data_IF_355729992028
#
_entry.id   IF_355729992028
#
_cell.length_a   1.000
_cell.length_b   1.000
_cell.length_c   1.000
_cell.angle_alpha   90.00
_cell.angle_beta   90.00
_cell.angle_gamma   90.00
#
_symmetry.space_group_name_H-M   'P 1'
#
loop_
_entity.id
_entity.type
_entity.pdbx_description
1 polymer ?
#
# COMPACT_ATOMS: atom_id res chain seq x y z
N UNK A 1 11.47 20.41 14.92
CA UNK A 1 11.28 19.44 15.14
C UNK A 1 11.37 17.88 14.16
N UNK A 2 12.14 17.43 14.70
CA UNK A 2 12.60 16.37 13.48
C UNK A 2 12.51 15.17 14.09
N UNK A 3 11.50 14.38 13.60
CA UNK A 3 10.71 12.73 14.01
C UNK A 3 11.63 11.82 13.85
N UNK A 4 12.37 11.46 14.77
CA UNK A 4 12.79 10.19 14.92
C UNK A 4 12.43 8.40 14.29
N UNK A 5 12.91 8.52 13.31
CA UNK A 5 12.01 7.12 12.57
C UNK A 5 12.62 6.22 13.25
N UNK A 6 12.64 5.59 14.51
CA UNK A 6 13.23 3.94 15.08
C UNK A 6 13.02 3.35 14.09
N UNK A 7 13.95 2.71 13.19
CA UNK A 7 14.20 1.35 12.73
C UNK A 7 13.83 0.71 13.93
N UNK A 8 12.73 -0.03 14.59
CA UNK A 8 12.37 -1.38 15.04
C UNK A 8 13.20 -2.38 14.63
N UNK A 9 14.43 -2.74 15.03
CA UNK A 9 15.08 -3.78 14.65
C UNK A 9 14.02 -4.82 15.64
N UNK A 10 13.76 -5.90 14.86
CA UNK A 10 13.23 -7.12 15.54
C UNK A 10 14.09 -8.18 15.90
N UNK A 11 13.56 -7.76 17.27
CA UNK A 11 14.74 -9.02 18.20
C UNK A 11 13.55 -9.99 18.31
N UNK A 12 14.03 -11.24 18.03
CA UNK A 12 13.52 -12.53 18.13
C UNK A 12 12.70 -12.45 19.20
N UNK A 13 11.39 -12.36 18.80
CA UNK A 13 10.27 -13.68 19.36
C UNK A 13 10.52 -15.04 18.61
N UNK A 14 10.55 -16.17 19.00
CA UNK A 14 9.89 -17.14 18.17
C UNK A 14 8.96 -17.28 17.01
N UNK A 15 9.68 -17.41 16.08
CA UNK A 15 8.63 -17.53 14.81
C UNK A 15 7.76 -18.40 14.54
N UNK A 16 6.47 -18.56 14.74
CA UNK A 16 5.64 -19.49 15.10
C UNK A 16 5.23 -19.35 13.84
N UNK A 17 5.25 -21.29 12.95
CA UNK A 17 4.99 -21.64 11.83
C UNK A 17 3.73 -21.71 11.84
N UNK A 18 3.51 -21.60 10.01
CA UNK A 18 1.97 -21.39 9.32
C UNK A 18 0.52 -22.60 10.32
N UNK A 19 1.37 -23.73 10.47
CA UNK A 19 0.71 -24.82 10.92
C UNK A 19 0.09 -24.69 12.61
N UNK A 20 0.94 -23.59 12.94
CA UNK A 20 0.59 -23.50 14.71
C UNK A 20 -0.19 -23.21 14.47
N UNK A 21 -1.45 -23.65 15.77
CA UNK A 21 -2.40 -23.42 16.55
C UNK A 21 -2.46 -21.40 15.91
N UNK A 22 -4.11 -20.75 15.04
CA UNK A 22 -4.49 -19.49 15.14
C UNK A 22 -3.23 -18.43 14.04
N UNK A 23 -2.15 -19.42 13.66
CA UNK A 23 -0.66 -18.30 12.56
C UNK A 23 -1.40 -18.12 11.50
N UNK A 24 -2.74 -18.87 11.41
CA UNK A 24 -3.41 -18.30 10.00
C UNK A 24 -4.10 -16.75 10.22
N UNK A 25 -4.32 -16.24 10.91
CA UNK A 25 -4.49 -15.18 11.31
C UNK A 25 -3.89 -13.79 10.67
N UNK A 26 -2.78 -13.93 10.71
CA UNK A 26 -2.02 -13.63 9.44
C UNK A 26 -2.53 -13.35 7.92
N UNK A 27 -3.15 -14.75 7.73
CA UNK A 27 -3.42 -14.07 6.24
C UNK A 27 -5.16 -13.62 6.09
N UNK A 28 -5.84 -13.62 7.18
CA UNK A 28 -7.06 -13.16 7.58
C UNK A 28 -6.89 -11.46 7.48
N UNK A 29 -5.96 -11.54 8.22
CA UNK A 29 -5.47 -9.76 8.25
C UNK A 29 -4.76 -9.12 7.49
N UNK A 30 -4.41 -9.38 6.15
CA UNK A 30 -2.99 -9.53 5.35
C UNK A 30 -4.16 -8.98 4.09
N UNK A 31 -5.57 -9.65 4.07
CA UNK A 31 -6.99 -9.99 3.68
C UNK A 31 -7.56 -8.32 3.76
N UNK A 32 -7.85 -7.87 5.54
CA UNK A 32 -8.70 -7.10 6.06
C UNK A 32 -7.63 -5.48 5.65
N UNK A 33 -6.53 -5.87 5.43
CA UNK A 33 -5.67 -4.63 5.67
C UNK A 33 -5.77 -4.09 3.33
N UNK A 34 -5.52 -5.21 3.16
CA UNK A 34 -5.64 -4.85 1.51
C UNK A 34 -6.52 -3.91 1.14
N UNK A 35 -8.05 -3.57 1.72
CA UNK A 35 -8.79 -2.64 1.16
C UNK A 35 -8.12 -1.19 2.16
N UNK A 36 -7.67 -1.27 3.50
CA UNK A 36 -7.11 0.20 3.94
C UNK A 36 -6.05 0.65 2.52
N UNK A 37 -5.06 -0.39 2.14
CA UNK A 37 -4.32 -0.10 1.37
C UNK A 37 -4.40 0.65 0.15
N UNK A 38 -5.68 0.19 -0.56
CA UNK A 38 -6.63 0.50 -1.59
C UNK A 38 -7.19 2.15 -1.25
N UNK A 39 -7.77 2.69 0.03
CA UNK A 39 -8.19 3.32 0.87
C UNK A 39 -6.75 4.91 0.35
N UNK A 40 -5.91 4.40 1.79
CA UNK A 40 -4.46 5.12 1.20
C UNK A 40 -3.78 5.47 0.01
N UNK A 41 -4.07 4.25 -0.72
CA UNK A 41 -3.61 4.65 -2.42
C UNK A 41 -4.33 5.61 -3.09
N UNK A 42 -5.86 5.56 -2.87
CA UNK A 42 -6.70 7.00 -3.28
C UNK A 42 -6.66 7.96 -2.93
N UNK A 43 -6.42 8.41 -1.30
CA UNK A 43 -5.76 9.81 -0.84
C UNK A 43 -4.36 10.19 -1.40
N UNK A 44 -3.82 9.39 -1.63
CA UNK A 44 -2.28 9.63 -1.91
C UNK A 44 -2.38 10.20 -3.65
N UNK A 45 -3.57 9.51 -4.53
CA UNK A 45 -3.57 10.62 -5.75
C UNK A 45 -4.80 11.76 -5.61
N UNK A 46 -5.58 11.21 -5.06
CA UNK A 46 -6.46 12.72 -4.82
C UNK A 46 -5.29 14.25 -4.19
N UNK A 47 -4.51 13.86 -3.39
CA UNK A 47 -3.48 14.61 -2.66
C UNK A 47 -2.75 15.10 -3.89
N UNK A 48 -2.53 14.42 -4.66
CA UNK A 48 -2.01 14.61 -5.89
C UNK A 48 -2.45 15.51 -7.07
N UNK A 49 -3.41 15.11 -7.20
CA UNK A 49 -4.46 15.57 -7.89
C UNK A 49 -4.59 16.99 -7.70
N UNK A 50 -4.72 17.77 -6.18
CA UNK A 50 -4.86 18.97 -5.60
C UNK A 50 -3.52 19.42 -5.69
N UNK A 51 -2.65 19.00 -5.99
CA UNK A 51 -1.37 19.54 -6.15
C UNK A 51 -1.31 19.97 -7.67
N UNK A 52 -1.78 19.32 -8.53
CA UNK A 52 -1.91 19.59 -9.68
C UNK A 52 -2.45 21.30 -10.19
N UNK A 53 -4.22 20.94 -9.61
CA UNK A 53 -4.98 22.28 -9.67
C UNK A 53 -4.27 23.52 -9.22
N UNK A 54 -4.02 23.13 -8.16
CA UNK A 54 -2.97 24.31 -7.20
C UNK A 54 -2.51 24.83 -8.16
N UNK A 55 -1.55 24.33 -8.82
CA UNK A 55 -0.65 24.65 -10.03
C UNK A 55 -1.29 25.22 -11.13
N UNK A 56 -2.28 24.57 -11.98
CA UNK A 56 -3.02 24.87 -13.33
C UNK A 56 -3.73 25.91 -12.76
N UNK A 57 -4.23 26.63 -11.34
CA UNK A 57 -5.06 27.92 -11.14
C UNK A 57 -3.49 28.76 -11.00
N UNK A 58 -2.53 28.68 -10.53
CA UNK A 58 -1.51 29.57 -10.46
C UNK A 58 -1.03 29.79 -11.77
N UNK A 59 -0.88 29.47 -12.54
CA UNK A 59 -0.85 29.41 -14.04
C UNK A 59 -1.40 30.55 -14.83
N UNK A 60 -2.91 30.48 -14.65
CA UNK A 60 -3.43 30.62 -15.72
C UNK A 60 -3.85 31.96 -14.93
N UNK A 61 -3.74 32.40 -13.60
CA UNK A 61 -3.95 33.89 -12.84
C UNK A 61 -2.92 34.34 -13.49
N UNK A 62 -1.63 33.78 -13.28
CA UNK A 62 -0.63 34.26 -13.84
C UNK A 62 -0.65 35.07 -15.17
N UNK A 63 -1.29 34.18 -16.57
CA UNK A 63 -1.08 34.23 -17.97
C UNK A 63 -2.39 35.41 -17.77
N UNK A 64 -3.18 35.15 -17.23
CA UNK A 64 -4.43 36.61 -17.40
C UNK A 64 -3.96 37.56 -16.81
N UNK A 65 -3.21 37.97 -15.95
CA UNK A 65 -3.15 39.15 -15.35
C UNK A 65 -2.07 39.43 -16.62
N UNK A 66 -0.98 38.91 -16.65
CA UNK A 66 0.22 39.94 -17.91
C UNK A 66 -0.62 39.89 -19.11
N UNK A 67 -1.43 39.06 -19.92
CA UNK A 67 -1.89 39.23 -21.16
C UNK A 67 -2.88 40.96 -20.48
N UNK A 68 -3.56 41.09 -19.52
CA UNK A 68 -4.69 42.24 -19.10
C UNK A 68 -2.99 43.27 -18.63
N UNK A 69 -2.07 43.07 -18.71
CA UNK A 69 -1.31 44.24 -18.55
C UNK A 69 -0.87 44.49 -19.71
N UNK A 70 0.29 43.35 -20.58
CA UNK A 70 0.58 44.21 -21.83
C UNK A 70 -0.11 44.47 -23.07
N UNK A 71 -1.57 44.56 -22.37
CA UNK A 71 -2.38 45.05 -23.46
C UNK A 71 -2.40 46.59 -23.18
N UNK A 72 -1.56 46.82 -22.19
CA UNK A 72 -1.64 48.78 -21.91
C UNK A 72 -0.41 48.89 -22.23
N UNK A 73 0.71 48.19 -22.48
CA UNK A 73 2.00 48.59 -22.91
C UNK A 73 2.48 49.23 -24.37
N UNK A 74 2.32 50.23 -24.35
CA UNK A 74 3.34 50.60 -25.37
C UNK A 74 4.16 49.92 -25.67
N UNK A 75 4.60 48.73 -26.07
CA UNK A 75 5.72 48.40 -26.49
C UNK A 75 5.82 47.94 -27.48
N UNK A 76 7.03 47.85 -28.90
CA UNK A 76 7.27 47.81 -29.76
C UNK A 76 6.78 46.15 -30.47
N UNK A 77 6.24 46.30 -31.77
CA UNK A 77 4.69 45.04 -31.80
C UNK A 77 5.74 43.57 -31.89
N UNK A 78 7.01 43.76 -32.55
CA UNK A 78 7.63 42.59 -32.70
C UNK A 78 8.07 42.01 -31.26
N UNK A 79 8.74 42.67 -30.10
CA UNK A 79 9.12 42.33 -28.97
C UNK A 79 7.63 42.24 -28.21
N UNK A 80 6.66 42.73 -28.25
CA UNK A 80 5.71 42.48 -27.55
C UNK A 80 5.03 41.23 -27.67
N UNK A 81 5.12 41.18 -28.80
CA UNK A 81 4.82 39.59 -29.84
C UNK A 81 5.45 38.69 -29.01
N UNK A 82 6.64 38.54 -28.78
CA UNK A 82 7.21 37.48 -27.50
C UNK A 82 6.72 37.19 -26.54
N UNK A 83 6.67 38.33 -25.76
CA UNK A 83 6.48 38.32 -24.56
C UNK A 83 4.97 37.96 -24.52
N UNK A 84 3.99 38.10 -25.11
CA UNK A 84 2.65 37.66 -25.37
C UNK A 84 2.53 36.17 -25.64
N UNK A 85 3.80 35.39 -26.18
CA UNK A 85 3.74 34.09 -26.69
C UNK A 85 4.34 34.15 -25.17
N UNK A 86 5.45 34.35 -24.51
CA UNK A 86 5.52 33.82 -23.21
C UNK A 86 4.45 33.74 -22.09
N UNK A 87 3.82 34.37 -22.16
CA UNK A 87 2.71 34.70 -20.84
C UNK A 87 1.63 33.46 -21.38
N UNK A 88 1.32 33.59 -23.01
CA UNK A 88 0.24 32.18 -23.43
C UNK A 88 1.14 30.81 -23.39
N UNK A 89 2.31 30.64 -22.56
CA UNK A 89 2.63 29.16 -22.61
C UNK A 89 2.24 28.68 -21.20
N UNK A 90 1.85 29.74 -20.09
CA UNK A 90 1.26 29.51 -19.08
C UNK A 90 0.00 28.69 -18.87
N UNK A 91 -1.16 29.28 -20.29
CA UNK A 91 -2.16 28.48 -20.29
C UNK A 91 -1.77 27.26 -21.12
N UNK A 92 -1.00 27.09 -22.02
CA UNK A 92 -0.71 25.50 -22.29
C UNK A 92 -0.14 24.37 -21.38
N UNK A 93 0.66 25.09 -20.44
CA UNK A 93 1.65 24.07 -19.13
C UNK A 93 0.20 24.06 -18.51
N UNK A 94 -0.83 24.84 -18.10
CA UNK A 94 -2.35 24.98 -17.19
C UNK A 94 -3.05 23.40 -17.82
N UNK A 95 -3.33 23.67 -19.20
CA UNK A 95 -4.03 22.39 -19.51
C UNK A 95 -2.86 21.21 -19.94
N UNK A 96 -1.45 20.97 -19.73
CA UNK A 96 -0.93 19.93 -19.45
C UNK A 96 -1.34 19.57 -18.34
N UNK A 97 -1.22 20.53 -17.39
CA UNK A 97 -1.34 19.41 -15.93
C UNK A 97 -2.91 19.14 -15.56
N UNK A 98 -3.68 20.40 -16.17
CA UNK A 98 -5.12 20.13 -15.74
C UNK A 98 -5.21 18.57 -16.44
N UNK A 99 -4.70 18.21 -17.28
CA UNK A 99 -4.98 16.73 -18.12
C UNK A 99 -4.21 15.62 -17.10
N UNK A 100 -3.56 15.80 -16.36
CA UNK A 100 -2.72 15.13 -15.54
C UNK A 100 -3.87 14.74 -14.32
N UNK A 101 -4.51 16.24 -13.64
CA UNK A 101 -5.50 15.97 -12.51
C UNK A 101 -7.06 15.22 -13.17
N UNK A 102 -7.08 15.72 -14.29
CA UNK A 102 -8.09 15.14 -14.56
C UNK A 102 -8.29 13.55 -14.83
N UNK A 103 -6.77 12.99 -15.29
CA UNK A 103 -6.87 11.63 -15.44
C UNK A 103 -6.56 10.76 -13.93
N UNK A 104 -6.01 12.02 -12.81
CA UNK A 104 -6.35 11.23 -11.84
C UNK A 104 -7.77 10.93 -11.31
N UNK A 105 -8.38 12.15 -11.70
CA UNK A 105 -10.13 12.06 -11.09
C UNK A 105 -11.18 11.45 -11.65
N UNK A 106 -10.54 11.56 -12.97
CA UNK A 106 -11.66 10.60 -13.42
C UNK A 106 -11.53 8.74 -14.06
N UNK A 107 -10.31 8.93 -14.35
CA UNK A 107 -9.92 7.66 -14.75
C UNK A 107 -9.11 6.43 -13.24
N UNK A 108 -8.09 6.60 -12.83
CA UNK A 108 -7.65 6.34 -11.68
C UNK A 108 -8.36 6.34 -10.13
N UNK A 109 -9.14 7.29 -10.05
CA UNK A 109 -10.03 7.80 -8.69
C UNK A 109 -11.14 6.18 -8.14
N UNK A 110 -12.14 6.58 -10.18
CA UNK A 110 -13.33 5.87 -10.03
C UNK A 110 -12.75 4.03 -10.20
N UNK A 111 -11.19 3.78 -11.10
CA UNK A 111 -11.23 2.46 -10.43
C UNK A 111 -10.55 1.68 -8.96
N UNK A 112 -9.83 2.82 -8.15
CA UNK A 112 -10.06 2.26 -6.86
C UNK A 112 -10.86 2.31 -6.34
N UNK A 113 -11.71 3.23 -6.27
CA UNK A 113 -12.84 3.32 -5.39
C UNK A 113 -14.00 1.88 -5.74
N UNK A 114 -13.82 1.23 -7.37
CA UNK A 114 -15.10 0.33 -7.70
C UNK A 114 -14.10 -0.80 -7.63
N UNK A 115 -13.24 -1.19 -7.84
CA UNK A 115 -12.28 -2.14 -7.27
C UNK A 115 -12.43 -2.93 -5.98
N UNK A 116 -12.03 -1.70 -5.27
CA UNK A 116 -12.66 -1.70 -3.55
C UNK A 116 -13.74 -2.16 -3.39
N UNK A 117 -14.81 -1.67 -4.03
CA UNK A 117 -16.08 -1.82 -3.79
C UNK A 117 -16.76 -3.11 -4.01
N UNK A 118 -15.96 -3.84 -5.19
CA UNK A 118 -16.21 -5.15 -5.65
C UNK A 118 -15.21 -6.32 -5.51
N UNK A 119 -14.25 -5.54 -4.64
CA UNK A 119 -13.23 -7.21 -3.62
C UNK A 119 -13.60 -7.04 -1.92
N UNK A 120 -14.11 -6.07 -1.60
CA UNK A 120 -14.01 -5.72 0.10
C UNK A 120 -15.75 -5.28 0.20
N UNK A 121 -16.09 -6.34 0.17
CA UNK A 121 -17.59 -6.05 0.45
C UNK A 121 -18.17 -6.71 2.23
N UNK A 122 -18.90 -6.17 2.53
CA UNK A 122 -18.84 -5.56 3.86
C UNK A 122 -20.61 -6.72 4.26
N UNK A 123 -20.06 -7.48 5.62
CA UNK A 123 -21.97 -7.75 6.26
C UNK A 123 -22.01 -6.46 6.84
N UNK A 124 -21.55 -6.60 8.04
CA UNK A 124 -21.92 -5.00 9.36
C UNK A 124 -21.01 -4.57 9.68
N UNK A 125 -19.67 -5.26 10.26
CA UNK A 125 -18.82 -4.94 10.72
C UNK A 125 -17.64 -5.50 9.66
N UNK A 126 -17.62 -6.79 9.68
CA UNK A 126 -16.47 -7.30 8.84
C UNK A 126 -16.81 -7.78 7.42
N UNK A 127 -14.71 -7.75 6.62
CA UNK A 127 -15.56 -7.83 5.49
C UNK A 127 -15.95 -10.05 5.18
N UNK A 128 -17.04 -10.11 4.44
CA UNK A 128 -17.37 -11.52 3.72
C UNK A 128 -16.45 -12.39 3.49
N UNK A 129 -15.45 -11.86 2.62
CA UNK A 129 -14.41 -13.05 2.00
C UNK A 129 -13.52 -13.35 3.63
N UNK A 130 -13.17 -12.38 4.19
CA UNK A 130 -11.95 -12.45 5.29
C UNK A 130 -13.11 -13.91 6.01
N UNK A 131 -14.23 -13.42 6.66
CA UNK A 131 -15.12 -14.46 7.83
C UNK A 131 -15.06 -15.78 6.74
N UNK A 132 -15.31 -15.52 5.78
CA UNK A 132 -15.75 -17.04 4.33
C UNK A 132 -13.97 -17.65 4.82
N UNK A 133 -13.15 -17.27 4.93
CA UNK A 133 -11.57 -17.70 4.62
C UNK A 133 -11.29 -17.98 6.48
N UNK A 134 -11.46 -17.44 7.53
CA UNK A 134 -12.09 -17.74 9.01
C UNK A 134 -12.04 -18.86 9.37
N UNK A 135 -13.79 -18.81 8.96
CA UNK A 135 -14.53 -20.37 9.42
C UNK A 135 -13.79 -21.51 8.59
N UNK A 136 -13.45 -21.11 7.66
CA UNK A 136 -12.83 -22.64 6.72
C UNK A 136 -11.59 -23.08 7.44
N UNK A 137 -10.47 -22.39 7.71
CA UNK A 137 -9.11 -21.96 8.93
C UNK A 137 -9.81 -22.66 9.55
N UNK A 138 -10.60 -22.24 10.65
CA UNK A 138 -11.29 -22.66 11.80
C UNK A 138 -11.57 -23.90 11.96
N UNK A 139 -12.41 -24.48 10.64
CA UNK A 139 -12.84 -25.97 10.90
C UNK A 139 -11.82 -27.17 10.63
N UNK A 140 -10.83 -26.28 8.81
CA UNK A 140 -9.91 -27.27 9.02
C UNK A 140 -8.82 -27.31 10.54
N UNK A 141 -8.10 -26.84 11.24
CA UNK A 141 -7.76 -26.77 12.15
C UNK A 141 -8.04 -27.16 12.84
N UNK A 142 -9.80 -27.29 13.53
CA UNK A 142 -10.10 -27.69 14.86
C UNK A 142 -10.08 -29.22 14.93
N UNK A 143 -9.79 -30.43 14.34
CA UNK A 143 -9.72 -31.72 14.64
C UNK A 143 -7.87 -31.80 14.93
N UNK A 144 -6.84 -30.69 13.98
CA UNK A 144 -5.45 -30.81 14.67
C UNK A 144 -5.43 -30.56 15.94
N UNK A 145 -5.97 -28.85 16.27
CA UNK A 145 -6.17 -28.76 17.75
C UNK A 145 -6.46 -29.79 18.61
N UNK A 146 -7.48 -30.51 18.47
CA UNK A 146 -8.06 -31.83 19.30
C UNK A 146 -6.95 -32.67 19.72
N UNK A 147 -6.32 -32.86 18.67
CA UNK A 147 -5.16 -33.54 18.37
C UNK A 147 -3.67 -33.39 19.69
N UNK A 148 -3.72 -32.16 19.39
CA UNK A 148 -2.49 -31.31 20.20
C UNK A 148 -3.10 -31.67 21.53
N UNK A 149 -4.39 -31.36 21.96
CA UNK A 149 -4.83 -31.13 23.06
C UNK A 149 -4.53 -32.43 23.54
N UNK A 150 -4.63 -33.40 23.15
CA UNK A 150 -5.17 -34.86 23.38
C UNK A 150 -3.46 -35.53 23.89
N UNK A 151 -2.43 -35.04 22.91
CA UNK A 151 -0.99 -35.24 23.00
C UNK A 151 -0.85 -34.41 24.23
N UNK A 152 -1.06 -33.20 25.14
CA UNK A 152 -0.39 -32.56 25.88
C UNK A 152 -1.00 -33.53 27.06
N UNK A 153 -2.77 -33.59 27.27
CA UNK A 153 -3.05 -34.38 28.11
C UNK A 153 -1.86 -35.64 28.70
N UNK A 154 -1.38 -36.68 27.22
CA UNK A 154 -1.27 -37.88 27.90
C UNK A 154 0.27 -37.26 27.99
N UNK A 155 0.80 -36.63 27.34
CA UNK A 155 2.23 -36.42 28.12
C UNK A 155 2.35 -35.85 30.03
N UNK A 156 1.42 -34.76 29.64
CA UNK A 156 0.87 -34.53 31.60
C UNK A 156 0.81 -35.90 32.30
N UNK A 157 -0.08 -36.74 31.86
CA UNK A 157 -0.44 -38.01 32.57
C UNK A 157 0.89 -39.01 32.72
N UNK A 158 1.58 -39.14 31.66
CA UNK A 158 3.03 -39.94 31.50
C UNK A 158 3.91 -39.26 32.89
N UNK A 159 3.92 -37.91 32.75
CA UNK A 159 4.70 -37.70 33.73
C UNK A 159 4.49 -37.67 35.25
N UNK A 160 3.15 -37.50 35.43
CA UNK A 160 2.51 -37.61 36.80
C UNK A 160 2.59 -38.96 37.24
N UNK A 161 2.36 -40.13 36.95
CA UNK A 161 2.88 -41.50 36.72
C UNK A 161 4.13 -41.77 36.94
N UNK A 162 4.58 -40.76 35.92
CA UNK A 162 6.87 -41.37 36.21
C UNK A 162 6.94 -40.90 37.52
N UNK A 163 6.36 -39.62 37.80
CA UNK A 163 6.73 -39.38 39.40
C UNK A 163 6.21 -39.84 40.35
N UNK A 164 4.87 -40.83 40.44
CA UNK A 164 4.59 -41.40 41.57
C UNK A 164 5.90 -42.51 41.42
N UNK A 165 5.59 -43.43 40.40
CA UNK A 165 6.90 -44.18 40.28
C UNK A 165 8.10 -44.02 40.98
N UNK A 166 8.42 -42.85 40.96
CA UNK A 166 9.86 -42.32 41.30
C UNK A 166 9.43 -42.13 43.13
N UNK A 167 8.85 -42.08 43.33
CA UNK A 167 8.26 -41.68 44.92
C UNK A 167 8.01 -43.37 44.97
N UNK A 168 7.11 -44.20 45.07
CA UNK A 168 7.34 -45.17 45.10
C UNK A 168 8.62 -46.32 45.55
N UNK A 169 9.65 -46.34 44.14
CA UNK A 169 10.56 -46.84 44.05
C UNK A 169 11.33 -46.07 45.19
N UNK A 170 11.60 -44.98 45.51
CA UNK A 170 12.10 -44.66 47.21
C UNK A 170 11.38 -45.26 48.26
N UNK A 171 10.53 -45.16 48.27
CA UNK A 171 9.39 -45.72 49.36
C UNK A 171 10.12 -47.10 49.61
N UNK A 172 10.37 -47.85 48.55
CA UNK A 172 10.26 -49.62 48.44
C UNK A 172 11.89 -49.27 48.63
N UNK A 173 12.67 -48.66 48.54
CA UNK A 173 13.89 -48.62 48.99
C UNK A 173 14.81 -48.34 50.66
N UNK A 174 13.84 -47.22 50.68
CA UNK A 174 13.94 -46.94 52.37
C UNK A 174 13.07 -47.25 53.50
N UNK A 175 12.65 -48.71 52.47
CA UNK A 175 11.60 -49.49 54.16
C UNK A 175 12.50 -50.18 54.87
N UNK A 176 11.75 -49.86 56.28
CA UNK A 176 12.60 -50.75 57.17
C UNK A 176 12.67 -52.06 57.51
N UNK A 177 13.80 -52.74 58.36
CA UNK A 177 13.78 -54.07 58.16
C UNK A 177 12.48 -54.88 59.12
N UNK A 178 11.86 -54.23 59.84
CA UNK A 178 10.78 -54.45 60.88
C UNK A 178 9.57 -54.41 60.08
N UNK A 179 9.13 -53.56 58.82
CA UNK A 179 8.56 -53.56 58.53
C UNK A 179 7.30 -54.53 58.43
N UNK A 180 5.90 -55.04 58.33
CA UNK A 180 5.47 -56.11 58.58
C UNK A 180 5.25 -56.65 57.04
N UNK A 181 5.08 -58.03 56.69
CA UNK A 181 4.89 -58.28 55.73
C UNK A 181 3.68 -58.30 54.85
N UNK A 182 2.99 -57.41 55.39
CA UNK A 182 1.59 -57.39 54.51
C UNK A 182 1.34 -55.89 54.12
N UNK A 183 2.67 -54.74 54.59
CA UNK A 183 2.93 -53.46 54.62
C UNK A 183 4.08 -53.44 53.39
N UNK A 184 4.77 -54.77 53.59
CA UNK A 184 5.68 -55.03 52.30
C UNK A 184 5.47 -55.09 51.01
N UNK A 185 4.50 -56.29 51.03
CA UNK A 185 3.66 -56.65 49.86
C UNK A 185 2.65 -55.60 48.94
N UNK A 186 2.19 -54.90 49.99
CA UNK A 186 1.14 -53.90 49.75
C UNK A 186 2.52 -52.68 49.46
N UNK A 187 3.53 -52.35 49.36
CA UNK A 187 4.28 -51.36 48.79
C UNK A 187 4.86 -51.77 47.67
N UNK A 188 5.43 -52.97 47.37
CA UNK A 188 5.48 -53.93 45.90
C UNK A 188 4.52 -53.58 45.42
N UNK A 189 3.41 -54.07 45.38
CA UNK A 189 2.35 -54.70 44.48
C UNK A 189 1.83 -52.81 44.15
N UNK A 190 2.22 -52.06 44.85
CA UNK A 190 1.64 -50.41 44.22
C UNK A 190 3.08 -50.23 43.42
N UNK A 191 4.10 -50.37 43.92
CA UNK A 191 5.57 -50.08 43.24
C UNK A 191 4.89 -51.05 41.33
N UNK A 192 4.92 -52.15 40.96
CA UNK A 192 4.15 -53.32 40.54
C UNK A 192 3.40 -51.99 39.32
N UNK A 193 1.70 -52.16 39.94
CA UNK A 193 0.66 -51.52 39.69
C UNK A 193 1.13 -50.34 38.64
N UNK A 194 2.40 -48.91 39.68
CA UNK A 194 2.73 -47.88 38.92
C UNK A 194 3.74 -48.19 37.80
N UNK A 195 4.74 -49.12 37.77
CA UNK A 195 5.23 -49.14 36.68
C UNK A 195 4.27 -49.53 35.18
N UNK A 196 3.30 -50.40 35.42
CA UNK A 196 2.37 -50.89 34.20
C UNK A 196 1.65 -49.36 33.79
N UNK A 197 1.49 -48.66 35.04
CA UNK A 197 0.68 -47.48 34.58
C UNK A 197 1.60 -46.47 33.70
N UNK A 198 2.51 -46.50 34.07
CA UNK A 198 3.92 -45.61 33.31
C UNK A 198 3.63 -46.59 31.61
N UNK A 199 4.04 -47.78 31.93
CA UNK A 199 4.07 -48.14 30.42
C UNK A 199 3.04 -48.20 29.54
N UNK A 200 2.01 -47.83 30.06
CA UNK A 200 0.54 -47.68 29.80
C UNK A 200 0.26 -46.05 29.08
N UNK A 201 1.16 -45.21 29.87
CA UNK A 201 0.70 -43.88 29.72
C UNK A 201 2.21 -43.63 28.81
N UNK A 202 2.98 -44.03 28.45
CA UNK A 202 3.94 -44.24 27.70
C UNK A 202 3.19 -44.53 26.05
N UNK A 203 3.34 -45.49 26.03
CA UNK A 203 2.38 -46.31 24.92
C UNK A 203 1.37 -45.01 24.23
N UNK A 204 0.38 -45.06 24.93
CA UNK A 204 -0.71 -43.78 25.00
C UNK A 204 0.02 -42.60 24.00
N UNK A 205 1.04 -41.95 24.66
CA UNK A 205 1.80 -40.80 24.75
C UNK A 205 2.39 -40.88 23.21
N UNK A 206 3.35 -42.25 23.08
CA UNK A 206 4.07 -42.19 22.17
C UNK A 206 3.04 -42.73 20.49
N UNK A 207 1.78 -43.18 20.51
CA UNK A 207 0.61 -43.86 19.77
C UNK A 207 0.14 -42.27 19.45
N UNK A 208 0.30 -41.52 20.29
CA UNK A 208 -0.35 -40.07 19.80
C UNK A 208 0.77 -38.95 19.51
N UNK A 209 1.78 -38.86 19.12
CA UNK A 209 3.14 -38.44 19.07
C UNK A 209 3.26 -38.83 17.57
N UNK A 210 3.08 -40.36 16.72
CA UNK A 210 2.86 -40.83 16.02
C UNK A 210 1.97 -40.21 14.56
N UNK A 211 0.95 -39.63 15.31
CA UNK A 211 -0.09 -38.86 14.61
C UNK A 211 0.29 -37.56 14.03
N UNK A 212 1.09 -37.22 14.88
CA UNK A 212 1.47 -35.98 14.57
C UNK A 212 3.06 -35.70 13.54
N UNK A 213 4.02 -37.18 13.54
CA UNK A 213 4.93 -37.31 12.99
C UNK A 213 4.67 -36.89 11.26
N UNK A 214 6.02 -36.37 10.95
CA UNK A 214 6.01 -36.30 9.63
C UNK A 214 5.58 -37.52 8.59
N UNK A 215 4.83 -37.63 7.54
CA UNK A 215 4.18 -38.43 6.70
C UNK A 215 3.36 -39.10 7.19
N UNK A 216 2.50 -38.90 8.73
CA UNK A 216 1.75 -39.37 9.26
C UNK A 216 0.24 -38.90 8.81
N UNK A 217 -0.79 -39.76 8.41
CA UNK A 217 -2.38 -39.31 7.45
C UNK A 217 -2.96 -38.46 8.31
N UNK A 218 -3.04 -38.03 9.38
CA UNK A 218 -3.34 -36.77 9.99
C UNK A 218 -2.86 -35.60 10.11
N UNK A 219 -1.88 -35.24 10.28
CA UNK A 219 -0.63 -34.61 9.56
C UNK A 219 -0.40 -34.12 8.22
N UNK A 220 -0.42 -35.08 7.20
CA UNK A 220 -0.86 -34.75 5.43
C UNK A 220 -1.71 -34.04 5.52
N UNK A 221 -2.98 -34.85 5.83
CA UNK A 221 -4.38 -34.44 5.43
C UNK A 221 -4.38 -32.87 6.04
N UNK A 222 -4.30 -32.40 7.39
CA UNK A 222 -4.04 -31.02 8.06
C UNK A 222 -3.27 -30.23 7.11
N UNK A 223 -1.88 -30.69 6.56
CA UNK A 223 -0.58 -29.83 5.85
C UNK A 223 -1.40 -29.52 5.00
N UNK A 224 -1.81 -30.65 3.93
CA UNK A 224 -2.58 -30.40 2.81
C UNK A 224 -3.91 -29.51 2.51
N UNK A 225 -4.50 -29.51 3.49
CA UNK A 225 -6.26 -28.46 3.44
C UNK A 225 -5.90 -27.24 3.95
N UNK A 226 -4.58 -27.22 5.11
CA UNK A 226 -4.05 -25.55 5.30
C UNK A 226 -3.28 -25.08 4.25
N UNK A 227 -2.92 -25.80 3.36
CA UNK A 227 -2.05 -25.33 2.01
C UNK A 227 -2.96 -24.87 0.90
N UNK A 228 -3.93 -25.88 0.77
CA UNK A 228 -4.87 -25.70 -0.46
C UNK A 228 -6.03 -24.33 0.33
N UNK A 229 -6.42 -23.94 1.39
CA UNK A 229 -6.84 -22.70 1.68
C UNK A 229 -6.03 -21.47 1.53
N UNK A 230 -4.60 -21.33 1.88
CA UNK A 230 -3.62 -20.69 1.85
C UNK A 230 -3.46 -19.79 0.65
N UNK A 231 -3.50 -21.19 -0.37
CA UNK A 231 -3.44 -20.79 -1.81
C UNK A 231 -4.34 -20.16 -2.19
N UNK A 232 -5.53 -19.91 -2.04
CA UNK A 232 -6.58 -18.95 -2.27
C UNK A 232 -6.58 -17.78 -1.62
N UNK A 233 -6.81 -17.96 -0.58
CA UNK A 233 -6.01 -16.24 0.02
C UNK A 233 -4.57 -15.79 -0.83
N UNK A 234 -3.53 -16.37 -1.28
CA UNK A 234 -2.40 -15.86 -2.18
C UNK A 234 -2.89 -15.59 -3.35
N UNK A 235 -3.93 -16.27 -4.33
CA UNK A 235 -4.41 -15.94 -5.23
C UNK A 235 -5.21 -14.74 -5.09
N UNK A 236 -6.01 -14.19 -3.90
CA UNK A 236 -6.79 -13.15 -3.75
C UNK A 236 -5.85 -12.31 -3.79
N UNK A 237 -4.70 -12.04 -3.00
CA UNK A 237 -3.92 -10.79 -2.44
C UNK A 237 -2.79 -10.76 -4.18
N UNK A 238 -2.96 -11.51 -5.08
CA UNK A 238 -2.25 -11.49 -5.96
C UNK A 238 -3.12 -10.67 -7.31
N UNK A 239 -4.26 -11.03 -6.94
CA UNK A 239 -5.09 -9.98 -7.53
C UNK A 239 -4.95 -8.81 -7.24
N UNK A 240 -5.27 -8.17 -6.26
CA UNK A 240 -5.22 -6.84 -5.43
C UNK A 240 -3.70 -6.42 -5.86
N UNK A 241 -2.49 -6.98 -6.44
CA UNK A 241 -0.87 -7.03 -6.43
C UNK A 241 -1.20 -6.50 -7.63
N UNK A 242 -1.52 -7.36 -8.56
CA UNK A 242 -1.96 -7.13 -10.27
C UNK A 242 -2.78 -5.76 -10.38
N UNK A 243 -3.81 -5.68 -9.97
CA UNK A 243 -4.31 -4.08 -9.51
C UNK A 243 -3.88 -3.41 -9.31
N UNK A 244 -2.72 -3.33 -8.54
CA UNK A 244 -2.10 -2.10 -7.97
C UNK A 244 -0.98 -1.71 -9.20
N UNK A 245 -0.24 -2.61 -9.60
CA UNK A 245 0.74 -2.69 -10.75
C UNK A 245 -0.27 -1.44 -12.30
N UNK A 246 -1.09 -1.84 -12.49
CA UNK A 246 -2.10 -1.32 -13.52
C UNK A 246 -2.28 -0.30 -13.30
N UNK A 247 -2.71 0.15 -11.85
CA UNK A 247 -3.22 1.73 -11.49
C UNK A 247 -1.47 2.09 -11.88
N UNK A 248 -0.17 1.74 -11.12
CA UNK A 248 0.65 2.44 -11.34
C UNK A 248 0.83 2.44 -12.62
N UNK A 249 0.92 1.63 -13.47
CA UNK A 249 1.28 1.90 -15.19
C UNK A 249 0.55 3.25 -15.69
N UNK A 250 -1.05 3.39 -15.38
CA UNK A 250 -1.78 4.42 -15.59
C UNK A 250 -1.44 5.62 -15.14
N UNK A 251 -0.83 5.90 -13.96
CA UNK A 251 -0.46 6.75 -13.20
C UNK A 251 0.53 7.34 -14.34
N UNK A 252 2.01 6.18 -14.57
CA UNK A 252 3.30 6.69 -15.20
C UNK A 252 2.89 7.15 -17.04
N UNK A 253 1.85 6.61 -18.03
CA UNK A 253 1.45 6.82 -18.94
C UNK A 253 0.91 8.34 -18.78
N UNK A 254 -0.05 8.65 -17.53
CA UNK A 254 -0.76 10.32 -17.16
C UNK A 254 0.67 10.99 -17.35
N UNK A 255 1.53 10.61 -17.03
CA UNK A 255 2.96 11.87 -17.01
C UNK A 255 3.32 12.07 -18.46
N UNK A 256 3.13 11.01 -19.35
CA UNK A 256 4.04 10.85 -20.10
C UNK A 256 3.34 11.61 -21.61
N UNK A 257 3.27 13.52 -20.91
CA UNK A 257 3.19 14.35 -22.01
C UNK A 257 4.22 15.15 -22.91
N UNK A 258 5.48 14.45 -23.19
CA UNK A 258 6.03 14.65 -23.80
C UNK A 258 5.67 15.55 -25.35
N UNK A 259 4.95 14.91 -26.09
CA UNK A 259 4.92 15.74 -27.37
C UNK A 259 4.13 16.90 -27.05
N UNK A 260 3.51 17.58 -26.30
CA UNK A 260 2.84 18.72 -25.91
C UNK A 260 3.55 19.32 -25.45
N UNK A 261 4.97 18.96 -24.51
CA UNK A 261 5.85 20.19 -24.33
C UNK A 261 6.82 20.48 -25.28
N UNK A 262 7.18 19.26 -26.19
CA UNK A 262 8.01 19.74 -27.30
C UNK A 262 7.41 20.97 -28.33
N UNK A 263 5.66 20.58 -28.87
CA UNK A 263 4.85 21.42 -29.66
C UNK A 263 4.98 22.53 -29.11
N UNK A 264 4.40 22.88 -27.48
CA UNK A 264 4.99 24.71 -26.77
C UNK A 264 6.03 24.60 -26.82
N UNK A 265 6.95 23.73 -26.84
CA UNK A 265 8.45 24.78 -27.04
C UNK A 265 8.70 25.21 -28.39
N UNK A 266 8.56 24.13 -29.62
CA UNK A 266 8.60 24.72 -31.26
C UNK A 266 7.52 25.93 -31.18
N UNK A 267 6.61 26.24 -31.08
CA UNK A 267 5.63 27.67 -30.62
C UNK A 267 6.51 28.75 -30.29
N UNK A 268 7.12 28.15 -29.61
CA UNK A 268 7.89 29.56 -28.61
C UNK A 268 9.13 30.21 -29.48
N UNK A 269 9.85 28.96 -30.30
CA UNK A 269 11.29 29.27 -30.97
C UNK A 269 10.43 30.07 -32.11
N UNK A 270 9.42 29.63 -32.41
CA UNK A 270 8.94 30.14 -34.06
C UNK A 270 8.54 31.74 -33.56
N UNK A 271 7.99 31.71 -32.34
CA UNK A 271 7.64 33.33 -32.02
C UNK A 271 8.59 34.02 -32.34
N UNK A 272 9.71 33.77 -31.41
CA UNK A 272 10.95 34.63 -31.02
C UNK A 272 11.75 34.55 -32.49
N UNK A 273 11.66 33.99 -33.17
CA UNK A 273 12.25 34.12 -34.82
C UNK A 273 11.32 35.30 -35.63
N UNK A 274 10.46 35.59 -35.40
CA UNK A 274 9.53 36.53 -35.89
C UNK A 274 9.68 37.93 -34.90
N UNK A 275 10.80 38.31 -33.91
CA UNK A 275 11.22 39.78 -33.48
C UNK A 275 12.15 40.22 -34.09
N UNK A 276 12.20 41.19 -34.49
CA UNK A 276 13.20 42.15 -35.36
C UNK A 276 13.01 43.47 -34.68
N UNK A 277 14.15 43.64 -34.22
CA UNK A 277 14.44 45.15 -33.39
C UNK A 277 14.76 45.99 -34.15
N UNK A 278 15.37 45.95 -35.54
CA UNK A 278 15.46 47.12 -36.41
C UNK A 278 14.03 47.71 -36.73
N UNK A 279 13.31 46.29 -37.55
CA UNK A 279 11.71 47.38 -38.09
C UNK A 279 11.26 47.92 -36.69
N UNK A 280 11.08 47.58 -35.53
CA UNK A 280 11.04 48.06 -33.88
C UNK A 280 11.50 49.59 -34.20
N UNK A 281 12.84 49.58 -33.94
CA UNK A 281 13.62 50.61 -33.97
C UNK A 281 13.57 51.86 -35.35
N UNK A 282 13.20 51.41 -36.49
CA UNK A 282 12.50 52.05 -37.71
C UNK A 282 11.12 52.45 -37.58
N UNK A 283 10.27 52.04 -36.94
CA UNK A 283 9.35 51.74 -37.11
C UNK A 283 8.58 53.21 -35.92
N UNK A 284 9.41 53.51 -34.66
CA UNK A 284 10.21 54.46 -33.98
C UNK A 284 10.18 55.78 -34.75
N UNK A 285 11.51 55.39 -35.54
CA UNK A 285 12.06 56.92 -36.01
C UNK A 285 11.30 57.52 -37.18
N UNK A 286 10.30 56.73 -37.79
CA UNK A 286 8.79 57.20 -39.17
C UNK A 286 8.15 57.50 -38.22
N UNK A 287 8.00 57.47 -36.91
CA UNK A 287 6.98 58.00 -36.59
C UNK A 287 6.54 58.92 -35.86
N UNK A 288 7.56 58.74 -34.96
CA UNK A 288 8.30 59.70 -33.60
C UNK A 288 9.83 60.39 -33.63
N UNK A 289 10.68 60.03 -34.55
CA UNK A 289 11.89 60.50 -34.87
C UNK A 289 11.87 61.30 -36.02
N UNK A 290 13.44 61.80 -36.34
CA UNK A 290 13.34 62.64 -37.59
C UNK A 290 13.10 61.81 -38.92
N UNK A 291 12.27 60.62 -39.39
CA UNK A 291 11.76 60.66 -40.01
C UNK A 291 10.19 60.71 -40.49
N UNK A 292 9.56 61.41 -39.24
CA UNK A 292 8.01 61.79 -38.99
C UNK A 292 8.10 63.05 -40.12
N UNK A 293 6.75 63.52 -40.57
CA UNK A 293 6.70 64.11 -41.01
C UNK A 293 6.37 65.71 -40.34
N UNK A 294 7.29 66.85 -40.64
CA UNK A 294 7.56 67.82 -39.83
C UNK A 294 6.75 69.07 -40.88
N UNK A 295 5.91 69.43 -40.49
CA UNK A 295 5.00 70.89 -40.86
C UNK A 295 5.60 72.06 -40.43
N UNK A 296 6.67 72.65 -41.56
CA UNK A 296 7.33 74.12 -41.32
C UNK A 296 6.45 75.12 -41.52
N UNK A 297 6.63 76.04 -40.57
CA UNK A 297 5.92 77.38 -40.93
C UNK A 297 5.95 77.59 -42.39
N UNK A 298 5.03 78.22 -43.51
CA UNK A 298 4.88 78.61 -44.35
C UNK A 298 4.36 79.92 -44.85
N UNK A 299 4.27 81.09 -45.07
CA UNK A 299 4.00 82.08 -45.29
C UNK A 299 2.57 81.91 -45.52
N UNK A 300 1.40 82.21 -44.82
CA UNK A 300 0.13 82.54 -44.57
C UNK A 300 -0.86 83.91 -44.61
N UNK A 301 -1.19 83.81 -45.49
CA UNK A 301 -2.06 85.38 -46.15
C UNK A 301 -2.83 85.63 -44.50
N UNK A 302 -3.15 86.94 -44.06
CA UNK A 302 -3.99 87.11 -43.48
C UNK A 302 -5.47 87.80 -43.83
N UNK A 303 -5.79 86.54 -43.45
CA UNK A 303 -7.55 85.99 -43.60
C UNK A 303 -8.07 87.27 -42.76
N UNK A 304 -9.28 87.83 -43.10
CA UNK A 304 -10.52 89.03 -42.60
C UNK A 304 -11.63 87.81 -42.44
N UNK A 305 -11.24 87.31 -41.70
CA UNK A 305 -12.81 86.38 -41.06
C UNK A 305 -13.35 87.58 -40.09
N UNK A 306 -14.72 87.85 -40.95
CA UNK A 306 -16.10 88.69 -40.59
C UNK A 306 -16.97 87.43 -39.76
#
# INVERSE_FOLDING_TARGET
>A
MASNTTSASMTGTPSHGFFEPLQYERCINRYEFGSELIAHLSNMFEERSNLEHTYVNALRSWSRKWHGELTKLSEYPSNKKVWDQIVSTGEQMADIHQTIASNLNDNIQPKLKQWRKDNYEKSIINYKKSKEFEKEFEHIQKPWNKLLESIHEAKQNYYKVAKLLKQADEQKLSMPAETPTETQKQIVDNYIQLKLNVDTARTKYQQLLHDVAPGAEPRQRYEANMIEIFQRTQAFEKKRLDFFKEIFIEYIKTLQQQAVFNKMFDDYVRVLQTHNTQADLDTWYNNHGPGSQSHYPVFDEFQDTI
#
